data_IF_851185453529
#
_entry.id   IF_851185453529
#
_cell.length_a   1.000
_cell.length_b   1.000
_cell.length_c   1.000
_cell.angle_alpha   90.00
_cell.angle_beta   90.00
_cell.angle_gamma   90.00
#
_symmetry.space_group_name_H-M   'P 1'
#
loop_
_entity.id
_entity.type
_entity.pdbx_description
1 polymer ?
#
# COMPACT_ATOMS: atom_id res chain seq x y z
N UNK A 1 4.91 20.00 21.17
CA UNK A 1 4.97 18.49 20.47
C UNK A 1 4.09 17.76 20.53
N UNK A 2 3.25 17.60 19.85
CA UNK A 2 2.00 16.46 20.18
C UNK A 2 1.44 16.77 19.09
N UNK A 3 0.17 15.73 18.15
CA UNK A 3 -0.77 15.78 17.49
C UNK A 3 -1.78 14.54 18.57
N UNK A 4 -3.24 15.01 18.37
CA UNK A 4 -3.78 14.15 19.05
C UNK A 4 -4.30 13.47 18.90
N UNK A 5 -4.67 12.58 17.72
CA UNK A 5 -5.67 11.82 17.41
C UNK A 5 -5.18 11.03 15.83
N UNK A 6 -3.90 11.09 15.77
CA UNK A 6 -3.44 9.15 15.10
C UNK A 6 -2.11 9.39 15.69
N UNK A 7 -1.81 8.21 16.97
CA UNK A 7 -0.74 7.75 16.99
C UNK A 7 -0.51 5.95 16.07
N UNK A 8 0.19 5.83 15.35
CA UNK A 8 0.43 4.61 15.12
C UNK A 8 1.58 3.84 16.00
N UNK A 9 1.46 3.44 16.96
CA UNK A 9 2.16 2.82 17.89
C UNK A 9 2.78 1.38 17.64
N UNK A 10 3.59 0.75 17.20
CA UNK A 10 3.71 -0.42 17.11
C UNK A 10 4.41 -0.64 18.47
N UNK A 11 3.63 -1.99 19.00
CA UNK A 11 3.91 -2.02 20.00
C UNK A 11 4.65 -3.69 20.22
N UNK A 12 5.17 -4.43 20.85
CA UNK A 12 5.47 -5.86 19.96
C UNK A 12 4.37 -6.67 21.19
N UNK A 13 3.50 -7.52 20.05
CA UNK A 13 2.38 -8.10 20.62
C UNK A 13 2.85 -9.52 21.53
N UNK A 14 4.75 -9.33 21.29
CA UNK A 14 5.10 -10.79 22.09
C UNK A 14 5.52 -11.94 21.05
N UNK A 15 6.48 -12.78 21.14
CA UNK A 15 6.95 -13.88 20.28
C UNK A 15 5.49 -14.56 20.13
N UNK A 16 5.22 -15.08 18.59
CA UNK A 16 4.25 -16.63 18.58
C UNK A 16 5.03 -17.26 17.60
N UNK A 17 4.32 -18.74 17.38
CA UNK A 17 4.36 -19.52 16.70
C UNK A 17 3.44 -19.89 15.56
N UNK A 18 2.78 -18.61 15.66
CA UNK A 18 1.76 -18.43 14.67
C UNK A 18 2.38 -18.18 13.56
N UNK A 19 2.14 -19.28 12.47
CA UNK A 19 1.87 -18.60 10.67
C UNK A 19 1.32 -17.23 10.60
N UNK A 20 2.22 -16.25 9.98
CA UNK A 20 1.01 -15.01 9.43
C UNK A 20 -0.01 -15.54 8.73
N UNK A 21 -1.18 -15.12 8.52
CA UNK A 21 -2.44 -15.22 8.15
C UNK A 21 -2.67 -15.20 7.00
N UNK A 22 -1.84 -13.86 6.51
CA UNK A 22 -1.97 -13.37 4.72
C UNK A 22 -0.58 -14.04 4.00
N UNK A 23 0.24 -14.68 4.84
CA UNK A 23 1.93 -14.81 4.56
C UNK A 23 1.29 -16.58 3.68
N UNK A 24 1.46 -16.42 2.30
CA UNK A 24 1.26 -17.59 1.11
C UNK A 24 1.86 -18.68 0.87
N UNK A 25 2.88 -18.53 2.07
CA UNK A 25 4.25 -19.87 2.50
C UNK A 25 3.11 -20.65 3.80
N UNK A 26 2.59 -20.03 4.25
CA UNK A 26 1.69 -20.53 5.62
C UNK A 26 0.85 -21.57 4.95
N UNK A 27 1.07 -22.70 5.91
CA UNK A 27 0.23 -23.35 5.67
C UNK A 27 -1.45 -23.20 6.00
N UNK A 28 -2.01 -22.90 5.12
CA UNK A 28 -3.86 -22.85 5.51
C UNK A 28 -4.74 -21.85 4.42
N UNK A 29 -5.65 -21.51 4.40
CA UNK A 29 -6.30 -20.84 3.88
C UNK A 29 -5.35 -19.28 4.17
N UNK A 30 -5.10 -18.27 3.75
CA UNK A 30 -4.86 -17.31 3.94
C UNK A 30 -6.51 -16.39 4.22
N UNK A 31 -6.35 -15.86 5.35
CA UNK A 31 -7.75 -14.71 5.46
C UNK A 31 -7.26 -13.66 6.66
N UNK A 32 -7.71 -12.73 7.14
CA UNK A 32 -7.71 -11.77 8.40
C UNK A 32 -7.87 -12.31 9.48
N UNK A 33 -6.83 -12.73 10.60
CA UNK A 33 -7.39 -13.10 12.00
C UNK A 33 -7.91 -12.15 12.90
N UNK A 34 -6.68 -10.91 12.61
CA UNK A 34 -6.68 -10.26 13.43
C UNK A 34 -5.80 -9.49 14.12
N UNK A 35 -4.58 -10.42 13.18
CA UNK A 35 -2.85 -10.43 14.45
C UNK A 35 -2.03 -9.61 13.17
N UNK A 36 -1.29 -8.74 13.30
CA UNK A 36 -0.19 -8.34 12.48
C UNK A 36 1.24 -9.39 12.73
N UNK A 37 1.58 -10.24 12.03
CA UNK A 37 2.58 -11.27 12.48
C UNK A 37 3.23 -10.89 11.79
N UNK A 38 4.60 -10.84 12.23
CA UNK A 38 6.01 -10.88 11.66
C UNK A 38 6.93 -12.56 11.63
N UNK A 39 7.37 -12.59 10.33
CA UNK A 39 7.99 -13.92 10.19
C UNK A 39 9.07 -13.95 9.65
N UNK A 40 9.61 -15.09 9.98
CA UNK A 40 11.49 -15.34 8.86
C UNK A 40 11.11 -16.46 8.17
N UNK A 41 11.01 -16.89 7.08
CA UNK A 41 10.35 -17.84 6.60
C UNK A 41 11.05 -17.89 4.91
N UNK A 42 11.04 -19.27 4.22
CA UNK A 42 11.90 -19.13 3.20
C UNK A 42 10.75 -18.47 1.75
N UNK A 43 10.88 -17.42 1.48
CA UNK A 43 9.89 -17.04 1.07
C UNK A 43 9.72 -17.86 -0.43
N UNK A 44 8.91 -17.89 -1.58
CA UNK A 44 9.07 -18.71 -2.78
C UNK A 44 8.95 -17.49 -3.82
N UNK A 45 9.73 -17.02 -4.46
CA UNK A 45 10.27 -15.81 -5.52
C UNK A 45 11.70 -16.49 -5.85
N UNK A 46 12.21 -15.82 -7.15
CA UNK A 46 13.60 -16.25 -7.86
C UNK A 46 14.07 -15.35 -6.15
N UNK A 47 15.39 -16.20 -6.12
CA UNK A 47 16.64 -15.95 -5.26
C UNK A 47 17.82 -16.65 -5.80
N UNK A 48 18.30 -16.07 -6.94
CA UNK A 48 19.31 -16.22 -7.86
C UNK A 48 19.93 -14.97 -8.33
N UNK A 49 21.31 -15.46 -8.95
CA UNK A 49 22.33 -14.36 -9.78
C UNK A 49 21.48 -13.53 -10.66
N UNK A 50 20.09 -14.20 -11.32
CA UNK A 50 19.37 -14.06 -13.06
C UNK A 50 18.63 -12.85 -12.52
N UNK A 51 17.51 -13.50 -11.22
CA UNK A 51 16.41 -12.44 -11.12
C UNK A 51 16.25 -11.54 -10.18
N UNK A 52 17.54 -11.51 -9.15
CA UNK A 52 17.86 -11.17 -8.00
C UNK A 52 16.86 -11.54 -6.90
N UNK A 53 16.78 -11.44 -5.63
CA UNK A 53 16.21 -12.47 -4.51
C UNK A 53 15.11 -11.38 -4.43
N UNK A 54 13.92 -11.86 -3.69
CA UNK A 54 12.89 -11.15 -2.82
C UNK A 54 13.46 -11.24 -1.33
N UNK A 55 13.12 -9.93 -0.83
CA UNK A 55 13.90 -9.77 0.67
C UNK A 55 13.21 -9.96 1.95
N UNK A 56 11.84 -9.18 1.48
CA UNK A 56 11.19 -9.29 2.36
C UNK A 56 9.51 -9.14 1.63
N UNK A 57 8.33 -9.45 2.17
CA UNK A 57 7.44 -9.05 1.38
C UNK A 57 6.26 -8.59 2.69
N UNK A 58 5.51 -7.60 2.77
CA UNK A 58 4.34 -7.35 3.19
C UNK A 58 2.97 -7.36 2.79
N UNK A 59 1.68 -8.22 3.13
CA UNK A 59 0.33 -8.51 2.96
C UNK A 59 0.16 -7.47 3.74
N UNK A 60 -0.87 -6.94 2.75
CA UNK A 60 -1.61 -6.05 3.56
C UNK A 60 -3.56 -6.02 3.46
N UNK A 61 -3.96 -5.50 4.15
CA UNK A 61 -5.15 -4.91 4.15
C UNK A 61 -5.67 -3.53 4.63
N UNK A 62 -6.92 -3.24 4.43
CA UNK A 62 -7.16 -1.82 5.42
C UNK A 62 -7.11 -2.57 6.64
N UNK A 63 -7.27 -3.78 7.10
CA UNK A 63 -7.41 -4.04 8.98
C UNK A 63 -6.20 -4.72 9.53
N UNK A 64 -5.13 -5.72 8.56
CA UNK A 64 -4.44 -6.14 8.87
C UNK A 64 -3.05 -6.29 7.99
N UNK A 65 -2.05 -6.48 8.46
CA UNK A 65 -0.64 -6.47 7.94
C UNK A 65 0.21 -7.49 8.16
N UNK A 66 0.93 -8.76 7.54
CA UNK A 66 1.45 -9.67 8.16
C UNK A 66 2.93 -9.54 7.00
N UNK A 67 3.88 -9.93 7.53
CA UNK A 67 5.02 -9.94 7.20
C UNK A 67 5.86 -10.87 7.18
N UNK A 68 6.95 -11.19 5.97
CA UNK A 68 7.79 -12.63 6.28
C UNK A 68 9.32 -11.81 5.26
N UNK A 69 10.25 -12.10 6.16
CA UNK A 69 11.78 -11.76 6.05
C UNK A 69 12.25 -13.39 5.42
N UNK A 70 12.83 -12.95 3.98
CA UNK A 70 13.37 -14.21 3.44
C UNK A 70 14.70 -14.94 4.28
N UNK A 71 14.68 -16.01 4.75
CA UNK A 71 15.76 -16.92 5.50
C UNK A 71 16.67 -17.55 4.52
N UNK A 72 16.25 -17.34 3.04
CA UNK A 72 17.33 -17.92 2.16
C UNK A 72 18.30 -17.07 1.72
N UNK A 73 18.36 -15.16 2.65
CA UNK A 73 19.17 -14.53 2.91
C UNK A 73 20.07 -14.63 3.92
N UNK A 74 21.37 -13.59 3.76
CA UNK A 74 22.23 -13.35 5.29
C UNK A 74 21.64 -12.21 5.97
N UNK A 75 21.58 -11.63 7.02
CA UNK A 75 20.96 -10.88 8.00
C UNK A 75 22.08 -9.95 8.58
N UNK A 76 21.97 -8.83 8.54
CA UNK A 76 22.47 -7.93 9.67
C UNK A 76 21.34 -7.04 10.01
N UNK A 77 21.77 -6.45 11.17
CA UNK A 77 20.97 -5.41 12.39
C UNK A 77 21.74 -4.37 12.81
N UNK A 78 22.85 -4.45 12.07
CA UNK A 78 23.50 -3.02 12.77
C UNK A 78 23.57 -1.77 12.10
N UNK A 79 22.31 -1.44 11.40
CA UNK A 79 22.23 -0.72 10.24
C UNK A 79 23.30 -0.13 9.70
N UNK A 80 24.20 -0.92 9.92
CA UNK A 80 25.58 -0.87 8.02
C UNK A 80 25.87 -2.14 7.55
N UNK A 81 26.23 -1.76 6.01
CA UNK A 81 26.38 -2.48 4.92
C UNK A 81 27.10 -3.27 5.35
N UNK A 82 27.14 -4.89 4.89
CA UNK A 82 28.26 -5.90 5.40
C UNK A 82 27.97 -6.77 3.98
N UNK A 83 28.98 -7.00 3.33
CA UNK A 83 29.29 -8.00 2.49
C UNK A 83 28.48 -8.96 2.75
N UNK A 84 27.85 -9.12 1.68
CA UNK A 84 26.79 -10.59 1.44
C UNK A 84 25.65 -10.26 2.19
N UNK A 85 25.24 -9.46 2.95
CA UNK A 85 23.74 -9.53 3.76
C UNK A 85 23.14 -8.56 3.55
N UNK A 86 22.24 -8.69 4.00
CA UNK A 86 21.05 -7.64 4.09
C UNK A 86 20.46 -6.93 5.07
N UNK A 87 20.41 -5.95 5.16
CA UNK A 87 19.86 -4.90 6.45
C UNK A 87 18.55 -4.90 6.85
N UNK A 88 18.62 -5.36 8.19
CA UNK A 88 17.28 -5.98 8.72
C UNK A 88 16.02 -4.49 9.06
N UNK A 89 16.34 -3.59 9.67
CA UNK A 89 16.11 -3.03 9.96
C UNK A 89 15.54 -1.64 8.68
N UNK A 90 16.66 -1.32 7.68
CA UNK A 90 16.19 -0.66 6.23
C UNK A 90 15.05 -1.48 5.83
N UNK A 91 15.12 -2.79 5.70
CA UNK A 91 13.99 -3.54 5.23
C UNK A 91 12.65 -3.67 5.71
N UNK A 92 13.21 -3.83 7.18
CA UNK A 92 12.04 -3.58 7.94
C UNK A 92 10.92 -2.07 7.98
N UNK A 93 12.26 -1.35 7.72
CA UNK A 93 11.21 0.30 7.79
C UNK A 93 10.45 0.42 6.56
N UNK A 94 10.94 -0.33 5.48
CA UNK A 94 10.39 -0.07 4.02
C UNK A 94 9.24 -1.06 3.99
N UNK A 95 8.88 -2.37 4.63
CA UNK A 95 7.97 -3.16 5.08
C UNK A 95 6.70 -2.60 5.72
N UNK A 96 7.42 -1.76 7.04
CA UNK A 96 6.35 -1.12 7.70
C UNK A 96 5.43 0.28 6.85
N UNK A 97 6.45 0.51 6.16
CA UNK A 97 6.10 1.68 5.34
C UNK A 97 4.62 1.20 4.44
N UNK A 98 4.68 -0.64 4.08
CA UNK A 98 3.26 -0.98 3.70
C UNK A 98 2.33 -1.26 4.63
N UNK A 99 2.88 -1.38 6.01
CA UNK A 99 1.73 -1.51 7.17
C UNK A 99 0.78 -0.18 7.02
N UNK A 100 1.61 0.52 6.95
CA UNK A 100 0.87 1.98 7.20
C UNK A 100 0.62 2.83 5.45
N UNK A 101 0.52 1.66 4.80
CA UNK A 101 -0.30 2.00 3.61
C UNK A 101 0.51 2.92 2.40
N UNK A 102 1.63 3.04 2.89
CA UNK A 102 2.80 3.29 1.50
C UNK A 102 2.75 2.22 0.72
N UNK A 103 3.50 2.73 -0.66
CA UNK A 103 3.14 2.18 -1.84
C UNK A 103 4.72 1.88 -2.11
N UNK A 104 5.21 1.47 -3.22
CA UNK A 104 7.06 1.79 -3.56
C UNK A 104 7.33 3.04 -4.26
N UNK A 105 8.36 4.33 -3.25
CA UNK A 105 8.42 5.02 -4.28
C UNK A 105 9.51 4.78 -5.23
N UNK A 106 9.14 6.28 -6.50
CA UNK A 106 10.49 6.00 -7.33
C UNK A 106 11.81 7.07 -7.13
N UNK A 107 11.29 7.55 -5.99
CA UNK A 107 12.65 8.44 -5.70
C UNK A 107 13.92 7.86 -4.80
N UNK A 108 15.10 8.28 -5.61
CA UNK A 108 16.03 7.61 -5.49
C UNK A 108 16.49 7.70 -4.22
N UNK A 109 16.80 6.64 -3.56
CA UNK A 109 17.54 6.57 -2.01
C UNK A 109 16.13 6.82 -0.95
N UNK A 110 15.28 6.88 -1.46
CA UNK A 110 13.83 6.65 -0.49
C UNK A 110 13.78 5.41 0.03
N UNK A 111 13.16 5.01 1.46
CA UNK A 111 13.21 4.12 2.05
C UNK A 111 12.19 2.62 1.45
N UNK A 112 11.20 3.47 0.46
CA UNK A 112 10.04 2.98 0.15
C UNK A 112 10.44 2.73 -1.50
N UNK A 113 11.94 2.71 -1.89
CA UNK A 113 12.37 2.17 -3.16
C UNK A 113 12.12 0.25 -3.39
N UNK A 114 11.84 -0.12 -4.08
CA UNK A 114 11.57 -1.45 -4.58
C UNK A 114 12.53 -2.24 -4.65
N UNK A 115 13.52 -1.78 -4.77
CA UNK A 115 15.53 -2.44 -5.11
C UNK A 115 16.04 -1.73 -3.85
N UNK A 116 16.57 -2.97 -2.37
CA UNK A 116 17.69 -2.22 -1.75
C UNK A 116 18.56 -2.25 -2.13
N UNK A 117 18.92 -0.78 -1.51
CA UNK A 117 20.20 -0.43 -1.97
C UNK A 117 21.51 -0.11 -1.33
N UNK A 118 21.35 -0.72 -0.33
CA UNK A 118 22.27 -0.42 1.07
C UNK A 118 21.66 -0.23 2.18
N UNK A 119 22.11 0.17 3.73
CA UNK A 119 21.72 0.61 4.93
C UNK A 119 21.00 1.88 4.44
N UNK A 120 20.02 2.18 4.99
CA UNK A 120 19.53 3.11 5.42
C UNK A 120 18.51 3.09 6.48
N UNK A 121 18.18 3.53 7.48
CA UNK A 121 17.64 3.04 8.75
C UNK A 121 17.00 4.23 9.54
N UNK A 122 16.65 5.64 8.34
CA UNK A 122 16.67 6.69 8.80
C UNK A 122 15.35 7.06 7.30
N UNK A 123 14.12 7.74 7.91
CA UNK A 123 12.80 8.05 7.14
C UNK A 123 13.46 9.41 6.32
N UNK A 124 13.26 8.91 4.97
CA UNK A 124 13.21 10.32 3.96
C UNK A 124 12.25 11.14 4.25
N UNK A 125 12.50 12.32 3.24
CA UNK A 125 11.48 13.50 3.17
C UNK A 125 10.12 12.47 2.27
N UNK A 126 10.33 12.16 1.43
CA UNK A 126 9.53 11.16 0.86
C UNK A 126 8.47 10.22 1.93
N UNK A 127 9.01 9.10 2.63
CA UNK A 127 8.29 8.95 3.62
C UNK A 127 7.59 9.54 4.85
N UNK A 128 7.87 10.41 4.83
CA UNK A 128 7.51 11.58 5.99
C UNK A 128 5.83 12.16 5.22
N UNK A 129 6.31 12.29 4.03
CA UNK A 129 5.23 13.13 3.21
C UNK A 129 4.28 12.08 2.70
N UNK A 130 4.33 11.15 2.52
CA UNK A 130 3.44 9.90 2.35
C UNK A 130 2.90 9.34 3.71
N UNK A 131 3.53 9.68 4.62
CA UNK A 131 2.76 9.06 5.85
C UNK A 131 1.83 10.10 6.35
N UNK A 132 2.28 11.41 6.21
CA UNK A 132 1.60 12.79 6.49
C UNK A 132 0.33 13.04 6.00
N UNK A 133 0.66 12.79 4.63
CA UNK A 133 -0.77 12.52 3.27
C UNK A 133 -1.79 11.77 4.00
N UNK A 134 -1.58 10.15 4.57
CA UNK A 134 -2.04 9.25 4.43
C UNK A 134 -3.00 9.98 5.70
N UNK A 135 -2.16 9.90 6.94
CA UNK A 135 -2.30 10.14 8.46
C UNK A 135 -2.16 12.27 8.69
N UNK A 136 -2.42 12.89 7.88
CA UNK A 136 -2.72 14.10 8.10
C UNK A 136 -2.89 14.87 9.98
N UNK A 137 -2.35 15.75 10.56
CA UNK A 137 -2.31 16.06 11.77
C UNK A 137 -3.69 17.06 11.87
N UNK A 138 -4.10 16.45 12.48
CA UNK A 138 -5.65 17.72 12.72
C UNK A 138 -5.03 18.61 12.82
N UNK A 139 -5.43 19.65 12.08
CA UNK A 139 -5.15 21.16 12.34
C UNK A 139 -5.44 21.18 13.94
N UNK A 140 -4.91 21.67 14.84
CA UNK A 140 -5.07 22.46 15.99
C UNK A 140 -5.56 23.77 15.56
N UNK A 141 -6.99 24.70 15.37
CA UNK A 141 -6.69 26.21 15.18
C UNK A 141 -5.92 26.49 16.22
N UNK A 142 -5.09 27.31 15.30
CA UNK A 142 -3.71 27.89 15.91
C UNK A 142 -4.85 28.86 17.33
N UNK A 143 -3.96 29.03 18.24
CA UNK A 143 -5.01 29.58 19.31
C UNK A 143 -4.91 31.42 18.71
N UNK A 144 -6.52 31.70 18.76
CA UNK A 144 -7.08 33.31 18.49
C UNK A 144 -6.26 34.25 19.32
N UNK A 145 -5.34 35.10 18.98
CA UNK A 145 -4.67 35.86 19.83
C UNK A 145 -5.48 36.36 21.15
N UNK A 146 -5.17 36.14 22.41
CA UNK A 146 -6.14 37.07 23.29
C UNK A 146 -6.41 38.41 22.57
N UNK A 147 -7.33 39.19 22.44
CA UNK A 147 -7.76 39.79 22.22
C UNK A 147 -7.06 41.50 23.44
N UNK A 148 -6.36 42.28 22.31
CA UNK A 148 -5.59 43.53 23.41
C UNK A 148 -6.93 44.00 24.22
N UNK A 149 -6.90 43.90 25.41
CA UNK A 149 -8.07 45.00 26.24
C UNK A 149 -8.29 46.45 25.46
N UNK A 150 -9.60 46.22 25.08
CA UNK A 150 -10.47 47.11 24.37
C UNK A 150 -10.65 48.42 25.27
N UNK A 151 -10.11 49.75 24.90
CA UNK A 151 -10.37 51.05 26.36
C UNK A 151 -11.94 50.87 26.11
N UNK A 152 -12.43 51.75 27.42
CA UNK A 152 -13.79 51.72 27.62
C UNK A 152 -14.55 52.16 27.34
N UNK A 153 -15.73 51.93 26.58
CA UNK A 153 -17.11 52.66 26.08
C UNK A 153 -17.60 53.87 26.79
N UNK A 154 -17.71 55.10 26.32
CA UNK A 154 -18.46 56.29 26.57
C UNK A 154 -20.00 55.58 26.70
N UNK A 155 -20.95 56.60 27.21
CA UNK A 155 -22.38 56.18 27.43
C UNK A 155 -23.09 55.84 26.20
N UNK A 156 -23.81 55.08 26.27
CA UNK A 156 -24.89 54.37 25.34
C UNK A 156 -26.05 55.18 24.76
N UNK A 157 -26.47 55.30 23.63
CA UNK A 157 -27.57 55.38 23.26
C UNK A 157 -28.54 54.83 23.11
N UNK A 158 -29.78 55.10 23.20
CA UNK A 158 -31.21 54.25 23.17
C UNK A 158 -31.44 53.23 22.36
N UNK A 159 -31.85 52.47 22.68
CA UNK A 159 -32.07 50.66 21.45
C UNK A 159 -33.03 51.79 20.15
N UNK A 160 -32.59 51.69 18.68
CA UNK A 160 -33.86 51.36 17.80
C UNK A 160 -33.66 50.05 17.32
N UNK A 161 -34.85 49.42 16.66
CA UNK A 161 -35.51 48.67 16.49
C UNK A 161 -34.71 47.68 15.53
N UNK A 162 -35.19 46.61 15.99
CA UNK A 162 -34.17 45.26 15.83
C UNK A 162 -34.58 44.88 14.39
N UNK A 163 -33.38 44.52 12.86
CA UNK A 163 -33.92 44.20 12.08
C UNK A 163 -33.68 42.35 12.40
N UNK A 164 -34.65 41.89 11.47
CA UNK A 164 -34.99 40.18 11.51
C UNK A 164 -33.13 39.23 11.26
N UNK A 165 -32.94 38.29 12.04
CA UNK A 165 -31.43 37.62 11.23
C UNK A 165 -31.88 37.65 9.88
N UNK A 166 -30.59 37.96 9.45
CA UNK A 166 -30.58 37.56 7.88
C UNK A 166 -29.57 35.97 7.99
N UNK A 167 -29.79 35.13 7.15
CA UNK A 167 -29.34 34.18 7.07
C UNK A 167 -27.40 34.11 6.59
N UNK A 168 -26.81 33.81 7.98
CA UNK A 168 -25.60 33.93 7.38
C UNK A 168 -25.47 32.55 6.65
N UNK A 169 -24.99 32.46 5.25
CA UNK A 169 -24.19 31.58 4.40
C UNK A 169 -23.53 30.83 5.27
N UNK A 170 -23.39 29.06 5.30
CA UNK A 170 -22.98 28.39 5.54
C UNK A 170 -21.16 28.44 4.90
N UNK A 171 -20.20 28.62 5.49
CA UNK A 171 -18.71 28.01 4.91
C UNK A 171 -18.70 27.34 3.69
N UNK A 172 -18.16 28.08 2.72
CA UNK A 172 -18.15 27.11 1.53
C UNK A 172 -17.16 26.73 1.59
N UNK A 173 -17.19 24.98 1.43
CA UNK A 173 -15.34 24.14 1.44
C UNK A 173 -15.25 24.62 0.36
N UNK A 174 -14.09 25.23 1.09
CA UNK A 174 -12.84 26.09 -0.59
C UNK A 174 -12.25 24.30 -0.89
N UNK A 175 -12.76 24.15 -2.31
CA UNK A 175 -11.99 22.65 -2.67
C UNK A 175 -10.86 22.25 -2.33
N UNK A 176 -10.21 20.97 -2.12
CA UNK A 176 -8.65 20.93 -1.99
C UNK A 176 -7.79 21.03 -2.97
N UNK A 177 -6.65 21.57 -2.96
CA UNK A 177 -6.11 22.17 -4.09
C UNK A 177 -5.96 20.72 -4.90
N UNK A 178 -6.63 20.59 -6.10
CA UNK A 178 -6.63 18.90 -7.05
C UNK A 178 -4.80 19.40 -7.36
N UNK A 179 -4.34 18.13 -6.85
CA UNK A 179 -3.01 18.12 -6.99
C UNK A 179 -2.80 17.44 -8.99
N UNK A 180 -2.21 18.31 -9.80
CA UNK A 180 -2.26 18.01 -10.90
C UNK A 180 -1.15 16.98 -11.03
N UNK A 181 -2.03 15.86 -11.85
CA UNK A 181 -1.32 14.61 -11.70
C UNK A 181 0.26 15.14 -12.70
N UNK A 182 1.35 15.16 -11.85
CA UNK A 182 3.09 15.52 -12.94
C UNK A 182 3.17 14.28 -13.63
N UNK A 183 3.19 12.66 -13.39
CA UNK A 183 3.12 11.58 -13.91
C UNK A 183 2.39 11.27 -15.55
N UNK A 184 2.91 11.50 -16.34
CA UNK A 184 2.37 10.71 -17.61
C UNK A 184 1.91 9.19 -18.09
N UNK A 185 2.58 8.08 -16.70
CA UNK A 185 2.90 7.15 -16.79
C UNK A 185 2.27 6.15 -16.33
N UNK A 186 1.42 4.94 -16.58
CA UNK A 186 0.53 4.26 -15.39
C UNK A 186 1.89 2.81 -15.59
N UNK A 187 1.65 2.01 -14.45
CA UNK A 187 2.47 1.25 -13.91
C UNK A 187 1.35 0.38 -12.96
N UNK A 188 2.04 -1.14 -13.12
CA UNK A 188 1.24 -2.42 -12.77
C UNK A 188 2.27 -2.30 -11.89
N UNK A 189 1.90 -2.14 -10.63
CA UNK A 189 2.92 -2.52 -9.13
C UNK A 189 2.85 -3.47 -8.81
N UNK A 190 1.48 -4.02 -8.60
CA UNK A 190 1.00 -5.71 -7.91
C UNK A 190 0.39 -6.71 -8.97
N UNK A 191 0.55 -7.67 -8.92
CA UNK A 191 -0.39 -8.84 -9.47
C UNK A 191 -0.32 -10.17 -8.11
N UNK A 192 -1.04 -9.94 -7.16
CA UNK A 192 -1.24 -11.01 -6.37
C UNK A 192 -2.60 -11.84 -6.62
N UNK A 193 -2.17 -13.12 -5.72
CA UNK A 193 -3.54 -13.53 -6.01
C UNK A 193 -4.13 -14.46 -4.12
N UNK A 194 -5.51 -14.61 -4.45
CA UNK A 194 -6.25 -15.78 -3.30
C UNK A 194 -6.84 -16.33 -4.32
N UNK A 195 -7.45 -17.03 -3.22
CA UNK A 195 -8.42 -18.16 -3.69
C UNK A 195 -9.29 -18.55 -2.35
N UNK A 196 -10.78 -18.33 -2.77
CA UNK A 196 -11.98 -17.98 -2.14
C UNK A 196 -13.08 -19.06 -2.73
N UNK A 197 -14.04 -19.29 -1.66
CA UNK A 197 -15.23 -20.34 -1.70
C UNK A 197 -14.78 -21.76 -2.23
N UNK A 198 -15.91 -22.76 -2.07
CA UNK A 198 -15.36 -24.21 -2.36
C UNK A 198 -14.61 -25.12 -1.79
N UNK A 199 -14.32 -26.26 -1.81
CA UNK A 199 -13.44 -27.06 -1.02
C UNK A 199 -12.38 -27.79 -2.58
N UNK A 200 -11.29 -28.20 -2.05
CA UNK A 200 -10.64 -28.80 -2.97
C UNK A 200 -10.34 -28.08 -4.17
N UNK A 201 -10.75 -28.66 -5.31
CA UNK A 201 -10.09 -28.42 -6.93
C UNK A 201 -11.38 -27.69 -7.06
N UNK A 202 -12.06 -26.86 -6.31
CA UNK A 202 -13.04 -26.21 -6.38
C UNK A 202 -13.06 -24.41 -6.44
N UNK A 203 -12.19 -24.47 -5.60
CA UNK A 203 -11.39 -23.01 -5.04
C UNK A 203 -11.66 -21.96 -6.44
N UNK A 204 -12.17 -20.60 -6.26
CA UNK A 204 -11.83 -19.65 -7.25
C UNK A 204 -10.22 -19.61 -6.82
N UNK A 205 -9.77 -18.88 -8.27
CA UNK A 205 -8.83 -17.53 -7.96
C UNK A 205 -9.12 -16.55 -8.20
N UNK A 206 -8.76 -15.40 -7.25
CA UNK A 206 -8.76 -14.15 -7.35
C UNK A 206 -7.39 -13.65 -7.88
N UNK A 207 -7.33 -12.72 -8.77
CA UNK A 207 -6.06 -12.30 -9.19
C UNK A 207 -6.03 -10.34 -9.46
N UNK A 208 -5.68 -9.84 -8.25
CA UNK A 208 -5.65 -8.45 -8.02
C UNK A 208 -4.57 -8.16 -8.58
N UNK A 209 -5.15 -6.88 -8.91
CA UNK A 209 -3.89 -6.05 -10.23
C UNK A 209 -4.02 -4.86 -9.36
N UNK A 210 -2.74 -3.59 -9.20
CA UNK A 210 -2.76 -2.62 -8.75
C UNK A 210 -2.32 -1.76 -9.62
N UNK A 211 -1.91 -0.70 -10.22
CA UNK A 211 -2.18 0.17 -10.95
C UNK A 211 -1.70 1.45 -10.17
N UNK A 212 -0.74 2.12 -10.76
CA UNK A 212 -0.42 3.58 -10.35
C UNK A 212 0.03 4.28 -11.01
N UNK A 213 0.33 5.37 -10.86
CA UNK A 213 0.64 6.38 -11.84
C UNK A 213 2.28 6.52 -11.53
N UNK A 214 3.48 7.21 -12.50
CA UNK A 214 4.75 7.35 -12.13
C UNK A 214 5.37 8.09 -11.17
N UNK A 215 4.13 8.54 -9.99
CA UNK A 215 4.58 9.52 -9.01
C UNK A 215 3.76 8.70 -7.94
N UNK A 216 3.59 6.94 -7.90
CA UNK A 216 3.43 5.90 -6.98
C UNK A 216 1.45 6.39 -6.05
N UNK A 217 0.90 7.14 -7.01
CA UNK A 217 -0.35 7.59 -6.84
C UNK A 217 -1.38 6.30 -7.45
N UNK A 218 -2.39 5.87 -6.58
CA UNK A 218 -3.41 5.03 -7.51
C UNK A 218 -4.17 5.44 -8.62
N UNK A 219 -4.07 4.42 -9.83
CA UNK A 219 -5.10 5.17 -10.77
C UNK A 219 -6.07 4.50 -10.93
N UNK A 220 -7.28 5.14 -10.39
CA UNK A 220 -8.72 5.19 -10.77
C UNK A 220 -9.20 5.11 -11.77
N UNK A 221 -10.19 4.21 -12.18
CA UNK A 221 -10.46 3.63 -13.61
C UNK A 221 -9.52 3.11 -14.92
N UNK A 222 -8.96 2.79 -14.53
CA UNK A 222 -7.97 2.08 -15.41
C UNK A 222 -8.66 0.96 -16.29
N UNK A 223 -8.71 0.67 -17.54
CA UNK A 223 -8.57 -0.37 -17.92
C UNK A 223 -7.50 -1.26 -18.16
N UNK A 224 -7.41 -2.55 -17.14
CA UNK A 224 -6.92 -3.08 -17.23
C UNK A 224 -7.33 -4.56 -18.25
N UNK A 225 -6.43 -5.09 -18.92
CA UNK A 225 -6.17 -6.03 -19.79
C UNK A 225 -6.00 -7.27 -19.26
N UNK A 226 -5.64 -8.46 -18.94
CA UNK A 226 -5.09 -9.69 -18.77
C UNK A 226 -4.81 -10.51 -19.41
N UNK A 227 -3.78 -11.91 -19.51
CA UNK A 227 -3.82 -13.23 -20.00
C UNK A 227 -3.63 -14.39 -18.66
N UNK A 228 -4.79 -14.81 -18.10
CA UNK A 228 -4.40 -15.93 -17.41
C UNK A 228 -3.80 -17.21 -17.72
N UNK A 229 -2.75 -17.79 -17.30
CA UNK A 229 -2.12 -18.66 -17.76
C UNK A 229 -2.04 -20.24 -16.83
N UNK A 230 -2.03 -21.45 -17.13
CA UNK A 230 -2.12 -22.35 -16.55
C UNK A 230 -1.47 -23.44 -16.77
N UNK A 231 -0.08 -23.86 -16.28
CA UNK A 231 1.27 -24.71 -16.88
C UNK A 231 1.54 -24.52 -17.63
N UNK A 232 2.00 -22.46 -18.01
CA UNK A 232 2.54 -21.71 -19.49
C UNK A 232 1.48 -22.31 -20.56
N UNK A 233 0.08 -22.46 -20.41
CA UNK A 233 -0.24 -22.44 -21.71
C UNK A 233 -1.99 -21.36 -21.15
N UNK A 234 -2.17 -20.56 -21.54
CA UNK A 234 -3.35 -19.66 -22.05
C UNK A 234 -4.33 -20.52 -21.17
N UNK A 235 -5.10 -19.85 -20.04
CA UNK A 235 -6.66 -20.68 -19.59
C UNK A 235 -7.19 -19.53 -19.68
N UNK A 236 -7.35 -18.48 -19.29
CA UNK A 236 -8.69 -17.30 -19.83
C UNK A 236 -7.55 -15.81 -19.41
N UNK A 237 -9.13 -15.62 -20.15
CA UNK A 237 -8.08 -13.55 -20.57
C UNK A 237 -9.63 -12.79 -19.71
N UNK A 238 -9.27 -11.39 -18.95
CA UNK A 238 -10.41 -10.42 -18.96
C UNK A 238 -10.02 -9.44 -19.06
N UNK A 239 -10.69 -8.11 -18.81
CA UNK A 239 -10.77 -6.69 -19.17
C UNK A 239 -11.35 -6.39 -17.48
N UNK A 240 -11.10 -5.12 -16.96
CA UNK A 240 -11.62 -5.01 -15.77
C UNK A 240 -11.00 -3.55 -15.35
N UNK A 241 -11.98 -2.49 -14.59
CA UNK A 241 -11.68 -1.45 -14.54
C UNK A 241 -10.95 -1.30 -12.82
N UNK A 242 -10.29 -0.37 -12.58
CA UNK A 242 -9.45 -0.27 -10.98
C UNK A 242 -10.53 0.88 -10.64
N UNK A 243 -10.90 0.13 -9.02
CA UNK A 243 -11.63 0.98 -8.34
C UNK A 243 -10.75 2.49 -8.20
N UNK A 244 -11.52 2.93 -6.99
CA UNK A 244 -11.12 4.26 -6.30
C UNK A 244 -9.73 3.94 -5.89
N UNK A 245 -9.27 2.92 -5.30
CA UNK A 245 -7.30 2.29 -4.90
C UNK A 245 -6.67 2.09 -5.66
N UNK A 246 -7.25 2.25 -7.26
CA UNK A 246 -6.04 1.84 -7.99
C UNK A 246 -6.45 0.50 -8.21
N UNK A 247 -6.73 -0.45 -7.74
CA UNK A 247 -6.69 -1.84 -8.23
C UNK A 247 -8.04 -2.30 -8.47
N UNK A 248 -8.11 -3.75 -9.54
CA UNK A 248 -8.82 -4.77 -10.14
C UNK A 248 -8.72 -6.17 -9.57
N UNK A 249 -9.81 -6.83 -9.44
CA UNK A 249 -9.57 -8.06 -8.92
C UNK A 249 -10.64 -9.21 -10.22
N UNK A 250 -9.58 -9.84 -10.84
CA UNK A 250 -10.24 -11.03 -11.95
C UNK A 250 -10.60 -11.99 -11.16
N UNK A 251 -11.77 -13.06 -11.54
CA UNK A 251 -12.05 -14.20 -10.48
C UNK A 251 -12.28 -15.14 -11.38
N UNK A 252 -11.53 -16.30 -11.74
CA UNK A 252 -11.37 -17.22 -12.37
C UNK A 252 -12.39 -18.65 -11.05
N UNK A 253 -13.36 -18.51 -11.71
CA UNK A 253 -14.58 -19.44 -11.13
C UNK A 253 -14.08 -20.64 -11.25
N UNK A 254 -13.65 -21.52 -9.91
CA UNK A 254 -13.76 -23.10 -9.81
C UNK A 254 -12.26 -23.26 -10.53
N UNK A 255 -11.21 -22.27 -10.84
CA UNK A 255 -9.97 -22.90 -11.25
C UNK A 255 -9.28 -24.26 -10.66
N UNK A 256 -9.12 -24.80 -11.58
CA UNK A 256 -8.16 -25.83 -11.55
C UNK A 256 -6.87 -26.01 -10.39
N UNK A 257 -6.37 -27.21 -10.45
CA UNK A 257 -5.27 -27.09 -9.46
C UNK A 257 -4.28 -26.79 -10.66
N UNK A 258 -3.16 -25.95 -9.97
CA UNK A 258 -1.39 -26.40 -11.18
C UNK A 258 -1.10 -24.73 -10.59
N UNK A 259 -0.03 -24.62 -11.65
CA UNK A 259 0.85 -23.14 -11.46
C UNK A 259 0.14 -21.70 -12.46
N UNK A 260 -0.26 -20.72 -11.93
CA UNK A 260 -0.52 -19.93 -12.67
C UNK A 260 0.23 -18.60 -12.85
N UNK A 261 0.43 -18.17 -13.81
CA UNK A 261 0.99 -16.71 -13.87
C UNK A 261 -0.05 -15.79 -14.49
N UNK A 262 0.23 -14.85 -14.52
CA UNK A 262 -0.69 -13.72 -14.98
C UNK A 262 0.06 -12.78 -16.13
N UNK A 263 -0.31 -12.50 -16.98
CA UNK A 263 0.72 -11.30 -18.31
C UNK A 263 -0.37 -10.40 -17.98
N UNK A 264 -0.13 -8.86 -17.95
CA UNK A 264 -0.76 -7.81 -18.37
C UNK A 264 -0.78 -7.80 -19.60
N UNK A 265 -1.53 -7.62 -20.49
CA UNK A 265 -1.79 -7.35 -21.57
C UNK A 265 -1.99 -5.96 -22.34
N UNK A 266 -2.59 -5.16 -21.77
CA UNK A 266 -3.10 -3.83 -21.90
C UNK A 266 -3.69 -2.96 -20.40
N UNK A 267 -3.18 -1.76 -20.80
CA UNK A 267 -3.40 -1.14 -19.31
C UNK A 267 -3.60 0.26 -19.82
N UNK A 268 -5.26 0.91 -19.71
CA UNK A 268 -5.29 2.43 -20.46
C UNK A 268 -6.20 3.13 -19.36
N UNK A 269 -5.33 4.34 -19.37
CA UNK A 269 -5.65 5.26 -18.68
C UNK A 269 -5.72 7.00 -18.90
N UNK A 270 -7.05 7.62 -18.23
CA UNK A 270 -6.99 8.99 -19.06
C UNK A 270 -5.46 9.98 -18.70
N UNK A 271 -4.80 9.94 -19.61
CA UNK A 271 -3.69 10.94 -19.67
C UNK A 271 -2.50 10.41 -19.24
N UNK A 272 -2.07 8.98 -18.81
CA UNK A 272 -1.32 8.30 -18.57
C UNK A 272 -1.21 7.25 -19.89
N UNK A 273 0.30 6.48 -20.26
CA UNK A 273 0.44 5.75 -21.26
C UNK A 273 1.23 4.41 -20.34
N UNK A 274 0.84 3.27 -20.30
CA UNK A 274 1.51 2.04 -19.88
C UNK A 274 2.55 2.01 -19.82
N UNK A 275 3.98 1.23 -18.96
CA UNK A 275 5.00 1.27 -19.28
C UNK A 275 5.46 -0.30 -20.17
N UNK A 276 4.30 -0.98 -20.06
CA UNK A 276 4.33 -2.41 -21.21
C UNK A 276 5.09 -2.88 -20.04
N UNK A 277 5.43 -2.78 -18.36
CA UNK A 277 6.13 -3.66 -17.93
C UNK A 277 4.68 -4.35 -16.59
N UNK A 278 5.06 -5.22 -16.33
CA UNK A 278 4.65 -6.12 -15.50
C UNK A 278 5.25 -6.68 -14.32
N UNK A 279 5.05 -6.68 -12.94
CA UNK A 279 6.05 -7.33 -11.71
C UNK A 279 6.10 -8.71 -12.42
N UNK A 280 7.40 -9.65 -11.64
CA UNK A 280 7.53 -10.78 -12.36
C UNK A 280 6.43 -11.44 -10.96
N UNK A 281 5.55 -12.68 -11.41
CA UNK A 281 4.25 -13.06 -10.84
C UNK A 281 4.44 -15.14 -11.03
N UNK A 282 4.11 -15.19 -9.44
CA UNK A 282 4.06 -16.92 -10.05
C UNK A 282 2.61 -17.23 -8.87
N UNK A 283 1.98 -18.27 -9.33
CA UNK A 283 1.24 -18.98 -7.60
C UNK A 283 0.74 -20.10 -8.43
N UNK A 284 0.91 -20.89 -7.27
CA UNK A 284 0.35 -22.55 -6.83
C UNK A 284 -0.69 -22.54 -6.19
N UNK A 285 -1.57 -23.29 -6.90
CA UNK A 285 -2.59 -23.36 -6.82
C UNK A 285 -2.99 -25.15 -6.39
N UNK A 286 -3.09 -25.47 -5.30
CA UNK A 286 -3.21 -27.23 -4.90
C UNK A 286 -1.92 -27.93 -5.24
N UNK A 287 -0.96 -27.43 -5.64
CA UNK A 287 0.23 -28.07 -6.61
C UNK A 287 1.55 -27.12 -6.05
N UNK A 288 2.77 -28.24 -6.63
CA UNK A 288 4.11 -27.10 -6.67
C UNK A 288 4.62 -27.10 -7.61
N UNK A 289 4.93 -25.48 -8.17
CA UNK A 289 6.06 -24.96 -9.04
C UNK A 289 7.06 -24.59 -8.08
#
# INVERSE_FOLDING_TARGET
TGVTTSSFAFAPGGATTRCPSLVDECAGLQFEDGFNDVTFLSIKGPCNALLGCTVAITWFTSDEADMAFNTKLSWNDGCVDEAGKFELQTIALHENGHVVGLLHSTEPGAIMAAIYAGANCALGQDEIDGVSFLYPSAATPAPTGTPAPTDTPGPTPTPSDTPLPTNTPLPTNTPLPTSTPSSTTAIVEDISYTTNGGSGGTRHLNITISVVDGDGLPVSSASVSIDLNLGGNLYATGTGSTGAGGSVTFKAKNAPSGCYDTVVTDVTAAGLVWDEVSPANEFAKDAVC
#
